data_IF_582179477497
#
_entry.id   IF_582179477497
#
_cell.length_a   1.000
_cell.length_b   1.000
_cell.length_c   1.000
_cell.angle_alpha   90.00
_cell.angle_beta   90.00
_cell.angle_gamma   90.00
#
_symmetry.space_group_name_H-M   'P 1'
#
loop_
_entity.id
_entity.type
_entity.pdbx_description
1 polymer ?
#
# COMPACT_ATOMS: atom_id res chain seq x y z
N UNK A 1 1.19 5.57 -29.92
CA UNK A 1 2.49 6.33 -28.65
C UNK A 1 2.55 4.78 -28.03
N UNK A 2 3.42 3.72 -27.87
CA UNK A 2 3.45 2.89 -27.10
C UNK A 2 4.06 3.43 -25.63
N UNK A 3 3.22 3.64 -24.38
CA UNK A 3 3.92 4.33 -23.40
C UNK A 3 4.82 2.81 -23.21
N UNK A 4 6.00 2.52 -22.63
CA UNK A 4 6.89 2.04 -21.97
C UNK A 4 6.87 2.25 -20.85
N UNK A 5 5.74 1.19 -20.21
CA UNK A 5 5.74 1.35 -18.73
C UNK A 5 7.13 0.71 -18.05
N UNK A 6 8.23 1.66 -17.43
CA UNK A 6 8.91 0.57 -16.54
C UNK A 6 8.39 0.27 -14.99
N UNK A 7 8.23 -0.94 -15.32
CA UNK A 7 8.43 -2.06 -13.52
C UNK A 7 9.47 -1.88 -12.92
N UNK A 8 9.70 -1.20 -12.00
CA UNK A 8 11.21 -1.13 -11.37
C UNK A 8 10.67 -1.62 -9.74
N UNK A 9 11.07 -2.42 -9.45
CA UNK A 9 10.44 -3.46 -8.60
C UNK A 9 11.90 -3.21 -7.43
N UNK A 10 12.38 -2.47 -6.53
CA UNK A 10 13.13 -2.07 -5.78
C UNK A 10 12.86 -2.70 -4.34
N UNK A 11 13.21 -3.69 -4.77
CA UNK A 11 13.19 -4.46 -2.74
C UNK A 11 14.11 -4.57 -1.85
N UNK A 12 13.82 -3.48 -1.13
CA UNK A 12 15.54 -3.74 -0.42
C UNK A 12 14.94 -4.41 1.33
N UNK A 13 15.42 -5.23 1.46
CA UNK A 13 15.29 -6.67 2.42
C UNK A 13 15.95 -5.78 3.86
N UNK A 14 15.16 -5.17 4.87
CA UNK A 14 15.75 -4.96 5.63
C UNK A 14 15.60 -5.88 6.88
N UNK A 15 16.60 -6.78 7.23
CA UNK A 15 16.72 -8.00 8.23
C UNK A 15 16.27 -7.33 9.80
N UNK A 16 14.90 -7.21 10.12
CA UNK A 16 15.28 -6.83 11.54
C UNK A 16 14.97 -8.23 12.67
N UNK A 17 16.37 -8.54 12.70
CA UNK A 17 16.11 -9.44 13.98
C UNK A 17 15.48 -9.62 14.95
N UNK A 18 14.06 -10.17 15.13
CA UNK A 18 13.42 -10.34 16.45
C UNK A 18 13.37 -11.85 16.86
N UNK A 19 13.96 -11.59 18.22
CA UNK A 19 14.37 -12.81 18.89
C UNK A 19 12.98 -13.53 19.09
N UNK A 20 13.05 -14.73 18.60
CA UNK A 20 11.74 -15.51 18.81
C UNK A 20 10.75 -15.82 18.06
N UNK A 21 10.61 -16.60 16.97
CA UNK A 21 9.77 -17.16 16.50
C UNK A 21 9.38 -16.60 15.18
N UNK A 22 9.80 -16.82 13.80
CA UNK A 22 9.41 -16.42 12.81
C UNK A 22 9.56 -14.97 11.84
N UNK A 23 10.57 -14.87 11.16
CA UNK A 23 11.38 -14.05 10.88
C UNK A 23 9.79 -13.52 9.33
N UNK A 24 9.02 -12.87 9.38
CA UNK A 24 8.18 -12.37 8.45
C UNK A 24 9.25 -11.52 8.08
N UNK A 25 9.93 -11.89 6.52
CA UNK A 25 10.18 -10.68 6.22
C UNK A 25 9.30 -10.05 5.51
N UNK A 26 9.21 -8.80 5.95
CA UNK A 26 8.34 -7.94 5.54
C UNK A 26 9.01 -7.46 4.57
N UNK A 27 8.25 -7.36 3.53
CA UNK A 27 9.73 -6.86 2.01
C UNK A 27 9.42 -5.31 2.48
N UNK A 28 10.61 -4.91 2.33
CA UNK A 28 10.56 -3.38 2.12
C UNK A 28 10.58 -2.55 0.59
N UNK A 29 9.75 -2.35 0.09
CA UNK A 29 9.63 -1.42 -1.46
C UNK A 29 9.60 -0.24 -0.94
N UNK A 30 9.99 0.46 -1.80
CA UNK A 30 11.04 1.78 -2.47
C UNK A 30 10.51 2.03 -3.57
N UNK A 31 9.78 3.25 -3.66
CA UNK A 31 9.83 3.85 -5.12
C UNK A 31 10.60 5.53 -5.13
N UNK A 32 10.18 5.81 -6.51
CA UNK A 32 11.59 7.00 -6.67
C UNK A 32 11.03 8.24 -6.27
N UNK A 33 11.15 9.06 -6.93
CA UNK A 33 11.22 10.78 -7.02
C UNK A 33 10.20 10.91 -8.49
N UNK A 34 9.53 10.08 -8.74
CA UNK A 34 8.55 9.99 -9.71
C UNK A 34 7.62 9.16 -10.30
N UNK A 35 6.37 8.85 -11.35
CA UNK A 35 5.73 8.28 -10.99
C UNK A 35 5.85 6.51 -11.01
N UNK A 36 5.43 5.87 -10.37
CA UNK A 36 5.73 4.23 -10.23
C UNK A 36 4.30 3.31 -10.13
N UNK A 37 5.08 2.03 -10.00
CA UNK A 37 4.43 0.72 -9.92
C UNK A 37 4.78 -0.13 -9.32
N UNK A 38 4.01 -0.17 -7.80
CA UNK A 38 4.82 -0.75 -6.57
C UNK A 38 3.65 -1.89 -6.45
N UNK A 39 3.60 -3.42 -6.68
CA UNK A 39 3.65 -4.30 -6.09
C UNK A 39 4.18 -5.12 -4.95
N UNK A 40 3.33 -5.01 -3.67
CA UNK A 40 4.14 -5.69 -2.88
C UNK A 40 3.48 -7.48 -3.02
N UNK A 41 3.87 -8.35 -1.91
CA UNK A 41 4.04 -9.39 -1.47
C UNK A 41 2.41 -10.18 -1.76
N UNK A 42 2.69 -11.32 -1.04
CA UNK A 42 1.31 -12.19 -0.56
C UNK A 42 1.60 -12.42 1.33
N UNK A 43 2.95 -11.16 2.15
CA UNK A 43 2.95 -11.06 3.43
C UNK A 43 2.88 -9.60 3.65
N UNK A 44 3.14 -9.29 4.99
CA UNK A 44 3.23 -8.18 5.16
C UNK A 44 4.03 -7.51 4.78
N UNK A 45 4.05 -6.19 3.91
CA UNK A 45 4.90 -5.37 3.16
C UNK A 45 4.94 -3.81 4.18
N UNK A 46 5.97 -2.92 3.57
CA UNK A 46 6.65 -1.88 4.17
C UNK A 46 6.68 -1.40 2.68
N UNK A 47 6.21 -0.41 2.25
CA UNK A 47 5.75 0.08 0.86
C UNK A 47 5.73 1.38 1.06
N UNK A 48 6.95 2.19 0.34
CA UNK A 48 6.79 3.53 0.58
C UNK A 48 6.93 4.41 -0.99
N UNK A 49 5.80 5.02 -1.48
CA UNK A 49 6.13 5.32 -2.90
C UNK A 49 6.69 6.59 -3.72
N UNK A 50 7.16 7.21 -2.09
CA UNK A 50 7.88 8.84 -2.32
C UNK A 50 6.97 9.94 -3.19
N UNK A 51 7.06 10.20 -4.31
CA UNK A 51 6.88 11.82 -4.79
C UNK A 51 6.85 11.23 -6.29
N UNK A 52 5.62 11.55 -6.77
CA UNK A 52 4.86 11.01 -8.03
C UNK A 52 3.48 10.66 -7.96
N UNK A 53 2.85 10.47 -8.98
CA UNK A 53 1.68 9.62 -9.03
C UNK A 53 1.65 8.52 -9.29
N UNK A 54 1.79 7.52 -7.82
CA UNK A 54 1.80 6.05 -7.89
C UNK A 54 0.74 5.41 -8.34
N UNK A 55 1.09 4.25 -8.71
CA UNK A 55 0.37 3.20 -7.99
C UNK A 55 0.57 1.66 -7.44
N UNK A 56 0.26 1.87 -6.20
CA UNK A 56 0.55 1.16 -5.45
C UNK A 56 -0.38 -0.42 -4.96
N UNK A 57 -0.11 -1.42 -4.90
CA UNK A 57 -0.80 -2.75 -4.67
C UNK A 57 -0.11 -3.38 -3.32
N UNK A 58 -0.70 -3.00 -1.80
CA UNK A 58 -0.15 -3.95 -1.14
C UNK A 58 0.20 -5.41 -1.44
N UNK A 59 -1.01 -6.13 -1.88
CA UNK A 59 -1.53 -7.66 -1.88
C UNK A 59 -1.65 -8.20 -0.93
N UNK A 60 -1.33 -9.35 -0.39
CA UNK A 60 -1.89 -9.89 1.05
C UNK A 60 -0.76 -9.79 2.16
N UNK A 61 -1.21 -9.93 3.28
CA UNK A 61 -0.59 -9.39 4.11
C UNK A 61 -1.05 -8.36 5.39
N UNK A 62 -0.22 -8.40 6.26
CA UNK A 62 -0.78 -6.46 6.98
C UNK A 62 0.34 -6.09 6.60
N UNK A 63 -0.17 -4.92 5.62
CA UNK A 63 0.89 -4.15 4.98
C UNK A 63 0.78 -2.59 5.72
N UNK A 64 2.69 -1.91 5.28
CA UNK A 64 2.36 -0.33 5.69
C UNK A 64 2.72 0.20 4.35
N UNK A 65 1.56 0.87 3.97
CA UNK A 65 1.71 2.15 2.34
C UNK A 65 1.71 2.98 3.04
N UNK A 66 2.95 4.39 2.22
CA UNK A 66 3.15 5.13 2.27
C UNK A 66 2.90 5.58 0.95
N UNK A 67 1.88 6.61 0.26
CA UNK A 67 1.69 7.00 -1.02
C UNK A 67 2.87 8.40 -1.18
N UNK A 68 2.60 9.55 -0.54
CA UNK A 68 3.73 10.59 -0.52
C UNK A 68 3.21 11.66 -1.21
N UNK A 69 3.93 12.60 -1.95
CA UNK A 69 3.35 13.85 -2.48
C UNK A 69 3.02 13.16 -3.50
N UNK A 70 1.75 13.59 -4.39
CA UNK A 70 1.63 13.07 -5.73
C UNK A 70 -0.26 12.55 -5.59
N UNK A 71 -0.70 12.25 -6.71
CA UNK A 71 -2.07 11.53 -6.74
C UNK A 71 -1.73 10.21 -6.66
N UNK A 72 -2.05 9.45 -5.92
CA UNK A 72 -1.79 8.16 -5.63
C UNK A 72 -2.77 7.29 -5.98
N UNK A 73 -3.03 6.37 -6.83
CA UNK A 73 -3.80 5.10 -6.91
C UNK A 73 -3.29 3.71 -6.00
N UNK A 74 -4.10 3.41 -4.92
CA UNK A 74 -3.77 2.92 -3.98
C UNK A 74 -4.43 1.53 -3.71
N UNK A 75 -4.24 0.29 -3.60
CA UNK A 75 -5.04 -1.31 -3.43
C UNK A 75 -3.97 -1.87 -2.42
N UNK A 76 -5.04 -1.77 -1.49
CA UNK A 76 -4.92 -2.76 0.10
C UNK A 76 -5.87 -4.09 0.17
N UNK A 77 -6.06 -4.37 -0.99
CA UNK A 77 -6.53 -5.85 -1.19
C UNK A 77 -5.90 -7.41 -0.97
N UNK A 78 -6.73 -8.02 -0.22
CA UNK A 78 -6.89 -9.17 -0.39
C UNK A 78 -6.68 -10.47 0.66
N UNK A 79 -7.02 -9.97 2.10
CA UNK A 79 -6.62 -11.33 2.97
C UNK A 79 -6.93 -11.49 4.19
N UNK A 80 -8.37 -10.02 4.20
CA UNK A 80 -9.19 -10.64 6.45
C UNK A 80 -7.46 -9.87 7.30
N UNK A 81 -6.08 -9.53 6.46
CA UNK A 81 -5.14 -8.66 6.79
C UNK A 81 -5.89 -7.58 7.31
N UNK A 82 -5.40 -6.66 8.27
CA UNK A 82 -4.83 -5.50 8.29
C UNK A 82 -3.99 -4.74 8.21
N UNK A 83 -4.43 -3.49 7.00
CA UNK A 83 -3.73 -2.32 6.62
C UNK A 83 -3.41 -1.33 6.91
N UNK A 84 -2.78 -0.58 6.67
CA UNK A 84 -2.08 0.80 7.03
C UNK A 84 -1.97 1.24 6.50
N UNK A 85 -2.50 2.35 5.53
CA UNK A 85 -2.28 3.50 4.59
C UNK A 85 -1.91 4.47 4.76
N UNK A 86 -1.43 5.22 4.85
CA UNK A 86 -1.27 7.00 4.34
C UNK A 86 -0.85 6.89 2.98
N UNK A 87 -2.20 7.82 2.20
CA UNK A 87 -1.94 8.48 0.97
C UNK A 87 -0.88 9.33 1.18
N UNK A 88 -0.81 10.69 2.10
CA UNK A 88 0.36 11.65 1.90
C UNK A 88 -0.85 12.47 1.60
N UNK A 89 0.37 13.64 0.90
CA UNK A 89 -0.28 15.12 0.32
C UNK A 89 -0.66 15.06 -1.12
N UNK A 90 -2.00 15.11 -1.48
CA UNK A 90 -2.29 15.30 -3.08
C UNK A 90 -3.78 14.85 -3.15
N UNK A 91 -4.06 14.51 -4.43
CA UNK A 91 -5.51 13.72 -4.29
C UNK A 91 -5.20 12.35 -4.60
N UNK A 92 -5.83 11.84 -3.73
CA UNK A 92 -5.36 10.40 -3.83
C UNK A 92 -6.86 8.94 -3.92
N UNK A 93 -6.38 7.95 -4.21
CA UNK A 93 -7.56 7.35 -4.51
C UNK A 93 -7.40 5.48 -3.53
N UNK A 94 -7.78 5.74 -3.01
CA UNK A 94 -7.31 4.36 -1.91
C UNK A 94 -8.81 3.08 -2.31
N UNK A 95 -8.79 2.45 -2.89
CA UNK A 95 -9.96 0.91 -2.78
C UNK A 95 -9.07 0.04 -1.66
N UNK A 96 -10.47 -0.15 -0.85
CA UNK A 96 -10.69 -1.18 0.01
C UNK A 96 -11.59 -2.61 -0.69
N UNK A 97 -11.28 -3.57 -0.89
CA UNK A 97 -12.20 -4.79 -1.41
C UNK A 97 -13.51 -4.51 -0.52
N UNK A 98 -14.44 -4.60 -0.99
CA UNK A 98 -15.52 -4.40 -0.55
C UNK A 98 -15.91 -5.61 0.12
N UNK A 99 -16.07 -6.79 -0.18
CA UNK A 99 -15.76 -8.30 0.21
C UNK A 99 -15.39 -8.76 2.05
N UNK A 100 -13.97 -7.62 2.27
CA UNK A 100 -13.43 -7.71 3.53
C UNK A 100 -14.46 -6.81 4.41
N UNK A 101 -15.06 -7.69 5.50
CA UNK A 101 -15.52 -7.43 6.76
C UNK A 101 -14.07 -7.10 7.73
N UNK A 102 -13.29 -6.37 7.21
CA UNK A 102 -12.41 -6.01 7.98
C UNK A 102 -12.55 -4.37 8.23
N UNK A 103 -13.18 -4.05 9.48
CA UNK A 103 -13.74 -2.45 10.09
C UNK A 103 -11.92 -2.58 10.71
N UNK A 104 -10.55 -2.57 9.74
CA UNK A 104 -9.37 -2.64 11.01
C UNK A 104 -8.47 -1.79 9.98
N UNK A 105 -8.88 -1.84 8.32
CA UNK A 105 -8.01 -1.24 7.66
C UNK A 105 -8.01 0.06 8.27
N UNK A 106 -6.80 1.28 8.26
CA UNK A 106 -6.55 2.43 8.40
C UNK A 106 -5.65 2.95 7.57
N UNK A 107 -6.92 4.03 6.61
CA UNK A 107 -6.78 4.91 5.85
C UNK A 107 -6.13 6.42 6.45
N UNK A 108 -5.26 7.00 5.89
CA UNK A 108 -5.25 8.12 6.75
C UNK A 108 -4.34 9.44 5.28
N UNK A 109 -5.54 10.23 5.75
CA UNK A 109 -4.86 11.36 4.48
C UNK A 109 -5.52 11.12 2.97
N UNK A 110 -6.12 10.22 3.04
CA UNK A 110 -6.92 9.69 1.67
C UNK A 110 -7.82 10.31 1.13
N UNK A 111 -8.13 10.82 0.09
CA UNK A 111 -9.54 11.55 -0.17
C UNK A 111 -10.09 10.86 -0.73
N UNK A 112 -10.30 9.25 -1.43
CA UNK A 112 -11.72 8.71 -2.16
C UNK A 112 -11.36 7.39 -1.71
N UNK A 113 -11.90 6.64 -0.85
CA UNK A 113 -12.38 5.22 -0.81
C UNK A 113 -13.52 4.47 -1.37
N UNK A 114 -12.88 3.41 -2.13
CA UNK A 114 -14.00 2.42 -3.21
C UNK A 114 -14.43 1.58 -2.44
N UNK A 115 -14.53 1.86 -1.35
CA UNK A 115 -15.64 0.91 -0.57
C UNK A 115 -16.61 1.95 0.62
N UNK A 116 -17.93 2.05 0.51
CA UNK A 116 -18.59 2.27 2.11
C UNK A 116 -19.16 1.04 2.67
N UNK A 117 -19.13 1.69 4.28
CA UNK A 117 -20.03 1.44 5.18
C UNK A 117 -19.75 2.32 6.08
N UNK A 118 -21.00 3.63 6.29
CA UNK A 118 -21.33 3.63 7.26
C UNK A 118 -23.07 3.35 7.68
N UNK A 119 -23.28 2.93 8.85
CA UNK A 119 -23.93 3.28 9.58
C UNK A 119 -24.05 3.74 11.11
N UNK A 120 -23.94 4.96 11.46
CA UNK A 120 -23.47 5.51 12.03
C UNK A 120 -24.97 4.80 13.52
N UNK A 121 -24.53 4.99 14.65
CA UNK A 121 -26.45 5.17 15.63
C UNK A 121 -27.10 6.20 15.19
#
# INVERSE_FOLDING_TARGET
>A
MRRRFAVILVAVSVLIPTLGGGAALAATLIGTGGPDRIVGSVRADWIDGRAGDDRISGGGGEDRIQGGPGNDLVRANDDWSRDYVDCGPGFDTVSADPGSSSPRDLYVDCEFRSAPYQPTP
#
